data_IF_045196827742
#
_entry.id   IF_045196827742
#
_cell.length_a   1.000
_cell.length_b   1.000
_cell.length_c   1.000
_cell.angle_alpha   90.00
_cell.angle_beta   90.00
_cell.angle_gamma   90.00
#
_symmetry.space_group_name_H-M   'P 1'
#
loop_
_entity.id
_entity.type
_entity.pdbx_description
1 polymer ?
#
# COMPACT_ATOMS: atom_id res chain seq x y z
N UNK A 1 3.68 8.36 -9.37
CA UNK A 1 5.08 8.27 -7.91
C UNK A 1 4.88 6.40 -7.60
N UNK A 2 3.88 6.27 -7.03
CA UNK A 2 3.39 5.04 -7.05
C UNK A 2 3.59 3.97 -8.00
N UNK A 3 3.87 4.19 -9.26
CA UNK A 3 3.70 3.88 -10.59
C UNK A 3 5.02 2.26 -10.43
N UNK A 4 6.06 2.98 -10.06
CA UNK A 4 7.52 2.07 -9.89
C UNK A 4 7.23 0.57 -8.88
N UNK A 5 6.47 1.39 -7.96
CA UNK A 5 5.88 -0.16 -6.71
C UNK A 5 5.07 -0.62 -7.41
N UNK A 6 3.60 -0.21 -7.78
CA UNK A 6 2.84 -1.17 -8.76
C UNK A 6 3.17 -1.70 -9.52
N UNK A 7 4.45 -1.64 -10.56
CA UNK A 7 4.77 -1.94 -12.06
C UNK A 7 5.69 -3.32 -11.23
N UNK A 8 6.35 -3.10 -10.03
CA UNK A 8 7.35 -4.14 -9.86
C UNK A 8 6.37 -4.80 -8.56
N UNK A 9 5.25 -4.64 -8.36
CA UNK A 9 4.38 -5.84 -7.82
C UNK A 9 3.78 -6.41 -8.47
N UNK A 10 3.36 -6.30 -10.02
CA UNK A 10 3.09 -6.47 -10.65
C UNK A 10 3.73 -7.15 -11.44
N UNK A 11 5.17 -7.53 -12.14
CA UNK A 11 6.16 -8.23 -11.97
C UNK A 11 6.64 -9.52 -11.14
N UNK A 12 6.38 -8.90 -9.97
CA UNK A 12 6.83 -10.26 -8.96
C UNK A 12 5.41 -11.20 -8.23
N UNK A 13 4.40 -10.97 -9.72
CA UNK A 13 3.02 -11.79 -9.40
C UNK A 13 3.09 -13.04 -9.04
N UNK A 14 2.71 -13.80 -8.12
CA UNK A 14 2.62 -15.12 -7.80
C UNK A 14 1.83 -15.94 -8.70
N UNK A 15 2.09 -17.29 -8.43
CA UNK A 15 0.80 -18.52 -8.66
C UNK A 15 -0.61 -18.32 -9.00
N UNK A 16 -1.24 -18.29 -9.82
CA UNK A 16 -2.71 -18.42 -10.25
C UNK A 16 -3.39 -19.54 -9.67
N UNK A 17 -3.88 -19.56 -8.16
CA UNK A 17 -4.37 -20.22 -7.48
C UNK A 17 -5.81 -20.72 -7.38
N UNK A 18 -6.35 -19.48 -7.82
CA UNK A 18 -8.19 -19.87 -7.93
C UNK A 18 -8.95 -19.65 -6.39
N UNK A 19 -8.18 -19.26 -5.58
CA UNK A 19 -8.07 -19.08 -4.23
C UNK A 19 -7.24 -17.22 -3.77
N UNK A 20 -7.88 -16.19 -3.31
CA UNK A 20 -7.64 -15.31 -3.00
C UNK A 20 -8.08 -14.57 -2.16
N UNK A 21 -7.09 -13.76 -0.79
CA UNK A 21 -7.90 -12.68 0.32
C UNK A 21 -7.20 -11.42 -0.31
N UNK A 22 -8.21 -10.46 0.50
CA UNK A 22 -8.39 -9.13 -0.01
C UNK A 22 -7.71 -8.60 1.20
N UNK A 23 -6.49 -7.69 1.65
CA UNK A 23 -6.56 -6.76 2.81
C UNK A 23 -5.94 -5.55 2.59
N UNK A 24 -5.94 -4.52 3.44
CA UNK A 24 -5.80 -3.08 3.16
C UNK A 24 -4.62 -3.16 4.15
N UNK A 25 -3.68 -2.66 3.40
CA UNK A 25 -1.89 -2.23 3.95
C UNK A 25 -2.20 -0.68 3.75
N UNK A 26 -1.59 -0.54 5.18
CA UNK A 26 -0.54 0.87 5.60
C UNK A 26 0.72 1.54 5.01
N UNK A 27 0.66 2.55 3.86
CA UNK A 27 1.92 2.07 3.96
C UNK A 27 2.39 3.87 3.94
N UNK A 28 2.75 3.68 5.43
CA UNK A 28 3.30 4.97 5.93
C UNK A 28 4.68 5.77 5.51
N UNK A 29 4.57 7.03 4.35
CA UNK A 29 6.02 7.77 3.92
C UNK A 29 6.91 8.82 5.12
N UNK A 30 5.93 8.82 6.48
CA UNK A 30 7.05 8.86 7.06
C UNK A 30 6.63 8.96 8.88
N UNK A 31 7.35 9.34 9.70
CA UNK A 31 7.06 8.82 11.03
C UNK A 31 5.74 10.16 11.95
N UNK A 32 4.66 9.74 12.47
CA UNK A 32 3.85 10.59 12.57
C UNK A 32 4.53 11.73 13.41
N UNK A 33 5.58 11.80 14.20
CA UNK A 33 5.70 13.22 14.24
C UNK A 33 6.82 14.29 12.75
N UNK A 34 6.54 14.16 12.02
CA UNK A 34 7.08 14.37 10.64
C UNK A 34 5.84 14.41 9.81
N UNK A 35 5.06 14.69 10.33
CA UNK A 35 3.67 14.75 8.87
C UNK A 35 3.44 15.56 8.49
N UNK A 36 3.90 16.95 9.41
CA UNK A 36 3.76 18.58 8.65
C UNK A 36 5.01 18.97 8.19
N UNK A 37 6.22 18.15 8.26
CA UNK A 37 7.31 18.61 7.34
C UNK A 37 8.07 18.07 5.91
N UNK A 38 6.86 16.86 5.40
CA UNK A 38 6.87 15.98 4.66
C UNK A 38 6.57 16.84 3.13
N UNK A 39 7.50 17.40 2.50
CA UNK A 39 7.46 18.57 1.46
C UNK A 39 7.25 17.41 0.21
N UNK A 40 7.71 16.24 0.04
CA UNK A 40 7.99 15.49 -1.23
C UNK A 40 6.44 14.91 -1.80
N UNK A 41 5.50 14.54 -0.52
CA UNK A 41 4.88 13.71 -1.03
C UNK A 41 3.43 14.22 -0.67
N UNK A 42 3.52 15.67 -0.25
CA UNK A 42 2.23 16.79 0.02
C UNK A 42 1.28 16.93 -0.55
N UNK A 43 1.35 16.52 -2.04
CA UNK A 43 0.28 16.79 -3.09
C UNK A 43 -0.48 15.23 -3.34
N UNK A 44 0.23 14.15 -2.97
CA UNK A 44 -0.01 12.80 -3.36
C UNK A 44 -0.31 12.08 -1.67
N UNK A 45 0.15 12.32 -0.67
CA UNK A 45 -0.18 11.28 0.44
C UNK A 45 -1.63 12.36 0.83
N UNK A 46 -2.40 11.32 1.58
CA UNK A 46 -3.38 11.78 2.47
C UNK A 46 -3.02 11.33 3.91
N UNK A 47 -3.92 12.25 4.88
CA UNK A 47 -3.52 11.44 6.21
C UNK A 47 -4.64 9.67 6.25
N UNK A 48 -4.71 8.90 6.44
CA UNK A 48 -5.21 7.73 6.22
C UNK A 48 -5.22 7.05 8.15
N UNK A 49 -6.49 7.05 8.44
CA UNK A 49 -6.42 6.15 9.69
C UNK A 49 -6.47 4.46 9.46
N UNK A 50 -5.58 3.96 10.64
CA UNK A 50 -5.70 2.64 10.76
C UNK A 50 -6.30 2.41 12.19
N UNK A 51 -6.63 1.23 12.83
CA UNK A 51 -7.00 0.73 13.96
C UNK A 51 -5.47 1.17 15.15
N UNK A 52 -4.30 1.45 14.97
CA UNK A 52 -3.19 1.91 15.29
C UNK A 52 -3.45 3.38 15.55
N UNK A 53 -4.41 4.15 14.31
CA UNK A 53 -4.05 5.51 14.82
C UNK A 53 -4.03 6.31 13.26
N UNK A 54 -3.97 7.20 13.41
CA UNK A 54 -3.38 8.08 11.95
C UNK A 54 -2.05 8.02 11.29
N UNK A 55 -2.00 7.97 10.23
CA UNK A 55 -0.91 8.19 9.64
C UNK A 55 -1.15 8.94 8.19
N UNK A 56 0.27 9.35 7.87
CA UNK A 56 0.43 10.13 6.55
C UNK A 56 1.10 9.47 5.59
N UNK A 57 0.38 8.61 4.28
CA UNK A 57 0.87 8.08 3.24
C UNK A 57 -0.30 7.31 2.52
N UNK A 58 -0.07 6.25 2.43
CA UNK A 58 -1.13 5.59 1.34
C UNK A 58 -1.29 4.39 1.64
N UNK A 59 -2.77 3.87 1.41
CA UNK A 59 -3.72 2.82 1.82
C UNK A 59 -3.43 1.88 0.63
N UNK A 60 -3.11 0.84 0.38
CA UNK A 60 -2.81 -0.30 -0.30
C UNK A 60 -3.57 -1.03 -0.02
N UNK A 61 -4.69 -1.86 -1.25
CA UNK A 61 -5.43 -2.98 -1.22
C UNK A 61 -4.52 -3.96 -1.94
N UNK A 62 -4.34 -5.36 -1.14
CA UNK A 62 -3.12 -6.17 -1.55
C UNK A 62 -4.61 -7.12 -1.60
N UNK A 63 -4.08 -7.76 -3.15
CA UNK A 63 -4.73 -9.11 -3.92
C UNK A 63 -3.71 -10.24 -3.37
N UNK A 64 -3.63 -11.53 -1.89
CA UNK A 64 -2.85 -11.82 -1.90
C UNK A 64 -3.16 -13.63 -2.52
N UNK A 65 -2.63 -15.16 -2.57
CA UNK A 65 -3.12 -15.93 -3.00
C UNK A 65 -3.49 -16.52 -1.33
N UNK A 66 -3.80 -18.23 -1.69
CA UNK A 66 -3.35 -19.06 -0.39
C UNK A 66 -1.90 -19.38 0.26
N UNK A 67 -1.33 -19.50 -1.00
CA UNK A 67 0.58 -19.70 -0.72
C UNK A 67 1.19 -18.40 0.11
N UNK A 68 0.45 -16.68 0.20
CA UNK A 68 0.81 -15.75 0.70
C UNK A 68 1.34 -14.81 -0.52
N UNK A 69 1.56 -15.53 -1.68
CA UNK A 69 1.98 -14.76 -2.97
C UNK A 69 1.46 -13.66 -3.30
N UNK A 70 1.90 -12.56 -3.46
CA UNK A 70 1.41 -11.21 -4.13
C UNK A 70 0.35 -11.43 -5.67
N UNK A 71 -0.58 -11.25 -5.37
CA UNK A 71 -1.41 -11.10 -6.70
C UNK A 71 -1.94 -10.14 -7.17
N UNK A 72 -2.01 -9.03 -6.69
CA UNK A 72 -1.96 -7.70 -7.61
C UNK A 72 -2.52 -6.52 -6.10
N UNK A 73 -2.24 -5.11 -6.39
CA UNK A 73 -2.07 -4.21 -5.72
C UNK A 73 -3.15 -2.76 -6.15
N UNK A 74 -3.79 -2.34 -5.49
CA UNK A 74 -4.77 -1.13 -6.17
C UNK A 74 -4.39 -0.07 -5.05
N UNK A 75 -4.21 1.22 -5.33
CA UNK A 75 -3.93 1.85 -4.64
C UNK A 75 -5.45 2.55 -4.60
N UNK A 76 -6.39 3.25 -3.68
CA UNK A 76 -7.45 4.04 -3.93
C UNK A 76 -7.26 5.66 -3.33
#
# INVERSE_FOLDING_TARGET
MLLPLVVLMHYLKGEETGIYYIDSTKLAICHNKRTSSNRVFNKFSKIGKSSYGCFLGFKLHLVINNKGELMSVKNY
#
